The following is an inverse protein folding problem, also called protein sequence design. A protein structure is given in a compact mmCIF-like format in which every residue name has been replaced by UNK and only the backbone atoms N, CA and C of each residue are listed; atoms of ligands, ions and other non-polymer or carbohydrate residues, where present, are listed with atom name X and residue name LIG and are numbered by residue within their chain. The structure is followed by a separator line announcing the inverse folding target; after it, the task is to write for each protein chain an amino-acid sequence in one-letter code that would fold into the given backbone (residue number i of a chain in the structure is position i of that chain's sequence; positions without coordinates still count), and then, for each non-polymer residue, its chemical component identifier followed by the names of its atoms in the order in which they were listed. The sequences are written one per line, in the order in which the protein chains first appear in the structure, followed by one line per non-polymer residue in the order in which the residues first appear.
data_IF_600489070931
#
_entry.id   IF_600489070931
#
_cell.length_a   1.000
_cell.length_b   1.000
_cell.length_c   1.000
_cell.angle_alpha   90.00
_cell.angle_beta   90.00
_cell.angle_gamma   90.00
#
_symmetry.space_group_name_H-M   'P 1'
#
loop_
_entity.id
_entity.type
_entity.pdbx_description
1 polymer ?
#
# COMPACT_ATOMS: atom_id res chain seq x y z
N UNK A 1 -32.94 -12.98 -13.89
CA UNK A 1 -31.49 -12.23 -14.18
C UNK A 1 -30.65 -11.84 -13.72
N UNK A 2 -30.28 -13.53 -13.11
CA UNK A 2 -29.13 -13.85 -12.29
C UNK A 2 -27.59 -13.58 -13.07
N UNK A 3 -27.55 -13.61 -14.32
CA UNK A 3 -26.05 -13.57 -15.02
C UNK A 3 -25.51 -11.68 -15.25
N UNK A 4 -26.55 -10.91 -15.47
CA UNK A 4 -26.35 -10.03 -16.01
C UNK A 4 -25.49 -8.51 -15.27
N UNK A 5 -25.14 -8.99 -13.58
CA UNK A 5 -24.50 -8.57 -12.99
C UNK A 5 -22.49 -9.01 -13.14
N UNK A 6 -22.67 -10.48 -13.20
CA UNK A 6 -21.68 -10.56 -13.48
C UNK A 6 -21.06 -10.70 -14.70
N UNK A 7 -21.92 -10.89 -15.92
CA UNK A 7 -21.55 -10.18 -17.11
C UNK A 7 -20.53 -8.85 -17.88
N UNK A 8 -21.63 -7.87 -16.82
CA UNK A 8 -21.15 -6.39 -16.60
C UNK A 8 -19.57 -6.51 -15.50
N UNK A 9 -19.51 -7.03 -15.21
CA UNK A 9 -18.37 -7.91 -14.00
C UNK A 9 -17.10 -8.12 -14.57
N UNK A 10 -17.02 -8.87 -15.13
CA UNK A 10 -16.22 -9.49 -16.28
C UNK A 10 -15.49 -8.70 -17.71
N UNK A 11 -16.76 -8.13 -17.87
CA UNK A 11 -16.44 -6.91 -18.69
C UNK A 11 -15.99 -5.37 -18.41
N UNK A 12 -15.69 -5.30 -17.47
CA UNK A 12 -15.41 -4.56 -16.49
C UNK A 12 -13.88 -4.60 -16.45
N UNK A 13 -13.41 -5.83 -15.95
CA UNK A 13 -12.66 -6.39 -15.45
C UNK A 13 -11.57 -6.38 -16.65
N UNK A 14 -11.91 -6.58 -18.02
CA UNK A 14 -11.61 -7.35 -19.41
C UNK A 14 -11.06 -5.92 -19.69
N UNK A 15 -11.98 -4.47 -19.68
CA UNK A 15 -11.42 -3.32 -20.14
C UNK A 15 -10.66 -2.91 -19.53
N UNK A 16 -10.71 -3.13 -17.74
CA UNK A 16 -9.70 -2.38 -16.94
C UNK A 16 -8.17 -3.11 -17.69
N UNK A 17 -7.92 -4.23 -17.90
CA UNK A 17 -7.05 -4.67 -17.88
C UNK A 17 -5.93 -4.54 -18.94
N UNK A 18 -6.97 -3.76 -20.31
CA UNK A 18 -6.61 -3.57 -21.94
C UNK A 18 -5.92 -2.39 -21.25
N UNK A 19 -7.10 -1.49 -20.73
CA UNK A 19 -6.29 -0.37 -20.56
C UNK A 19 -5.27 0.21 -19.45
N UNK A 20 -5.43 -0.30 -18.58
CA UNK A 20 -4.26 -0.55 -17.51
C UNK A 20 -3.20 -0.86 -17.41
N UNK A 21 -3.05 -2.02 -18.32
CA UNK A 21 -1.74 -2.51 -18.50
C UNK A 21 -0.35 -1.55 -19.66
N UNK A 22 -1.28 -1.36 -20.66
CA UNK A 22 -0.07 -0.30 -22.00
C UNK A 22 -0.38 0.92 -21.24
N UNK A 23 -1.08 1.35 -20.27
CA UNK A 23 -0.91 3.28 -19.99
C UNK A 23 -0.01 3.52 -18.84
N UNK A 24 0.41 2.05 -17.57
CA UNK A 24 1.40 2.24 -16.97
C UNK A 24 2.68 1.60 -17.58
N UNK A 25 2.36 0.69 -18.37
CA UNK A 25 4.19 0.46 -18.98
C UNK A 25 4.45 1.40 -19.52
N UNK A 26 3.74 2.82 -20.49
CA UNK A 26 4.52 3.47 -21.62
C UNK A 26 4.81 4.52 -20.44
N UNK A 27 3.80 5.08 -19.62
CA UNK A 27 4.35 5.85 -18.30
C UNK A 27 5.48 5.73 -17.45
N UNK A 28 6.08 4.11 -17.54
CA UNK A 28 6.68 3.78 -16.80
C UNK A 28 8.32 4.08 -17.61
N UNK A 29 7.88 3.49 -18.97
CA UNK A 29 9.28 3.58 -19.89
C UNK A 29 9.53 5.10 -20.53
N UNK A 30 7.93 6.16 -20.28
CA UNK A 30 8.63 7.44 -20.62
C UNK A 30 9.32 8.17 -19.50
N UNK A 31 9.25 8.06 -18.33
CA UNK A 31 10.11 7.89 -17.14
C UNK A 31 11.57 7.58 -17.19
N UNK A 32 12.10 6.17 -17.81
CA UNK A 32 13.70 5.57 -17.86
C UNK A 32 14.19 6.62 -19.58
N UNK A 33 13.47 7.18 -20.42
CA UNK A 33 13.32 7.82 -21.34
C UNK A 33 14.54 9.14 -20.87
N UNK A 34 13.24 9.60 -20.31
CA UNK A 34 13.55 10.86 -19.49
C UNK A 34 14.87 11.23 -18.66
N UNK A 35 14.78 9.76 -17.87
CA UNK A 35 16.05 9.94 -17.20
C UNK A 35 17.44 9.62 -17.74
N UNK A 36 17.15 8.66 -19.08
CA UNK A 36 18.37 8.49 -19.87
C UNK A 36 18.64 10.29 -20.29
N UNK A 37 18.11 10.98 -21.35
CA UNK A 37 18.15 12.10 -21.80
C UNK A 37 18.89 12.97 -20.72
N UNK A 38 18.01 13.34 -19.68
CA UNK A 38 18.14 14.71 -18.88
C UNK A 38 19.23 14.51 -17.60
N UNK A 39 19.33 13.30 -16.94
CA UNK A 39 19.93 12.70 -15.61
C UNK A 39 20.91 11.43 -15.97
N UNK A 40 21.44 11.20 -16.84
CA UNK A 40 22.37 10.23 -17.53
C UNK A 40 23.79 9.76 -16.44
N UNK A 41 24.38 11.45 -16.23
CA UNK A 41 25.34 11.62 -14.67
C UNK A 41 24.65 11.30 -13.28
N UNK A 42 23.65 11.00 -12.83
CA UNK A 42 22.64 10.32 -12.19
C UNK A 42 22.20 9.12 -12.36
N UNK A 43 23.00 8.70 -12.90
CA UNK A 43 22.91 7.12 -13.12
C UNK A 43 23.55 6.28 -12.38
N UNK A 44 23.02 5.92 -11.26
CA UNK A 44 23.89 5.10 -10.14
C UNK A 44 22.82 3.90 -10.58
N UNK A 45 23.53 3.01 -10.34
CA UNK A 45 23.21 1.28 -10.44
C UNK A 45 21.70 0.73 -9.61
N UNK A 46 21.34 1.88 -8.89
CA UNK A 46 20.04 1.63 -8.04
C UNK A 46 19.19 1.98 -9.10
N UNK A 47 19.28 3.26 -10.21
CA UNK A 47 17.82 4.00 -10.71
C UNK A 47 17.26 2.71 -11.34
N UNK A 48 18.02 1.92 -11.96
CA UNK A 48 17.24 0.73 -13.18
C UNK A 48 16.79 -0.40 -11.92
N UNK A 49 17.32 -0.39 -11.13
CA UNK A 49 16.73 -1.40 -9.73
C UNK A 49 15.48 -0.99 -9.21
N UNK A 50 15.57 0.83 -9.17
CA UNK A 50 14.25 1.19 -8.50
C UNK A 50 13.52 1.34 -9.47
N UNK A 51 13.51 1.14 -10.47
CA UNK A 51 12.19 1.66 -12.08
C UNK A 51 11.68 -0.38 -11.81
N UNK A 52 12.41 -1.23 -11.54
CA UNK A 52 12.18 -2.78 -11.98
C UNK A 52 11.14 -3.32 -10.48
N UNK A 53 11.43 -2.38 -9.19
CA UNK A 53 10.90 -2.40 -8.88
C UNK A 53 9.06 -1.55 -8.76
N UNK A 54 9.72 -0.10 -9.30
CA UNK A 54 8.00 0.56 -9.70
C UNK A 54 7.38 -0.69 -10.38
N UNK A 55 8.05 -0.84 -11.78
CA UNK A 55 7.06 -1.86 -12.70
C UNK A 55 6.53 -3.20 -11.89
N UNK A 56 6.99 -3.48 -11.49
CA UNK A 56 6.66 -5.14 -10.66
C UNK A 56 5.59 -3.96 -9.60
N UNK A 57 5.74 -3.06 -9.13
CA UNK A 57 4.23 -3.09 -8.13
C UNK A 57 3.19 -2.54 -8.95
N UNK A 58 3.15 -2.16 -9.63
CA UNK A 58 1.92 -1.45 -11.15
C UNK A 58 1.72 -2.82 -11.60
N UNK A 59 2.47 -3.64 -12.55
CA UNK A 59 2.07 -5.11 -12.75
C UNK A 59 1.65 -6.16 -12.04
N UNK A 60 1.77 -5.94 -10.39
CA UNK A 60 1.37 -6.54 -8.92
C UNK A 60 -0.14 -6.34 -8.74
N UNK A 61 -0.23 -5.06 -8.87
CA UNK A 61 -1.06 -4.58 -8.47
C UNK A 61 -2.64 -4.45 -9.70
N UNK A 62 -1.82 -4.08 -11.05
CA UNK A 62 -2.97 -4.64 -11.67
C UNK A 62 -3.83 -6.25 -11.62
N UNK A 63 -2.71 -6.83 -11.60
CA UNK A 63 -3.01 -8.72 -11.75
C UNK A 63 -4.27 -8.33 -10.66
N UNK A 64 -3.55 -8.00 -9.27
CA UNK A 64 -4.76 -8.22 -8.63
C UNK A 64 -5.64 -7.88 -8.58
N UNK A 65 -5.73 -6.37 -9.16
CA UNK A 65 -7.36 -5.66 -9.46
C UNK A 65 -7.91 -6.82 -10.00
N UNK A 66 -7.12 -7.14 -11.54
CA UNK A 66 -8.04 -7.77 -12.26
C UNK A 66 -8.77 -8.91 -11.90
N UNK A 67 -7.91 -9.53 -10.94
CA UNK A 67 -8.17 -10.81 -10.12
C UNK A 67 -9.74 -10.29 -9.41
N UNK A 68 -9.09 -9.53 -8.50
CA UNK A 68 -10.29 -8.88 -7.75
C UNK A 68 -11.75 -8.36 -8.40
N UNK A 69 -11.75 -7.77 -9.52
CA UNK A 69 -12.32 -7.66 -10.63
C UNK A 69 -13.25 -9.34 -11.16
N UNK A 70 -12.68 -9.83 -11.65
CA UNK A 70 -12.98 -11.27 -12.24
C UNK A 70 -13.63 -12.07 -10.97
N UNK A 71 -13.57 -12.11 -9.85
CA UNK A 71 -13.94 -12.91 -8.69
C UNK A 71 -14.95 -12.33 -7.45
N UNK A 72 -15.18 -10.43 -8.01
CA UNK A 72 -15.27 -10.07 -6.96
C UNK A 72 -15.37 -9.64 -5.86
N UNK A 73 -14.08 -9.81 -5.50
CA UNK A 73 -13.72 -9.89 -4.04
C UNK A 73 -12.79 -8.19 -3.96
N UNK A 74 -12.51 -7.95 -3.05
CA UNK A 74 -12.26 -6.51 -2.36
C UNK A 74 -11.11 -5.95 -3.04
N UNK A 75 -10.90 -5.02 -3.55
CA UNK A 75 -9.54 -4.92 -4.82
C UNK A 75 -8.95 -2.99 -4.27
N UNK A 76 -9.59 -2.66 -3.38
CA UNK A 76 -9.25 -1.45 -2.92
C UNK A 76 -7.92 -0.87 -2.55
N UNK A 77 -7.36 -1.84 -1.77
CA UNK A 77 -6.60 -1.96 -1.12
C UNK A 77 -5.33 -1.76 -2.55
N UNK A 78 -5.62 -2.76 -3.77
CA UNK A 78 -4.32 -2.57 -4.70
C UNK A 78 -4.66 -1.82 -5.49
N UNK A 79 -5.83 -0.90 -5.43
CA UNK A 79 -5.91 0.35 -6.25
C UNK A 79 -5.20 1.43 -5.41
N UNK A 80 -5.25 1.29 -4.30
CA UNK A 80 -4.25 2.97 -3.75
C UNK A 80 -3.16 2.66 -3.71
N UNK A 81 -2.90 1.02 -3.69
CA UNK A 81 -1.10 0.94 -4.45
C UNK A 81 -0.73 1.47 -5.84
N UNK A 82 -1.58 1.02 -6.73
CA UNK A 82 -1.63 1.50 -8.18
C UNK A 82 -1.23 2.84 -8.07
N UNK A 83 -2.68 3.74 -7.19
CA UNK A 83 -2.12 4.97 -7.12
C UNK A 83 -0.84 5.55 -6.75
N UNK A 84 -0.79 5.05 -5.46
CA UNK A 84 0.86 5.51 -4.98
C UNK A 84 1.72 5.36 -5.75
N UNK A 85 2.10 4.10 -6.31
CA UNK A 85 2.82 3.63 -7.38
C UNK A 85 2.60 4.98 -8.32
N UNK A 86 1.56 5.51 -8.85
CA UNK A 86 1.57 6.65 -9.66
C UNK A 86 1.89 7.66 -9.46
N UNK A 87 1.70 8.30 -8.53
CA UNK A 87 2.33 9.31 -7.74
C UNK A 87 3.14 9.57 -7.37
N UNK A 88 4.08 8.62 -6.79
CA UNK A 88 5.67 8.34 -7.25
C UNK A 88 6.36 8.84 -8.38
N UNK A 89 5.47 7.85 -9.53
CA UNK A 89 6.74 7.94 -10.59
C UNK A 89 6.00 9.48 -11.39
N UNK A 90 5.48 10.12 -11.08
CA UNK A 90 4.63 11.76 -11.40
C UNK A 90 5.92 12.26 -10.39
N UNK A 91 6.39 12.36 -9.63
CA UNK A 91 6.93 12.57 -8.27
C UNK A 91 8.57 12.85 -8.52
N UNK A 92 8.72 11.34 -9.06
CA UNK A 92 10.07 11.17 -9.47
C UNK A 92 10.63 12.01 -11.01
N UNK A 93 9.60 12.60 -11.83
CA UNK A 93 9.94 13.59 -13.12
C UNK A 93 10.96 15.23 -11.89
N UNK A 94 10.71 15.16 -10.57
CA UNK A 94 11.05 16.25 -9.87
C UNK A 94 12.20 16.11 -9.22
N UNK A 95 11.84 14.93 -8.42
CA UNK A 95 12.93 14.37 -7.41
C UNK A 95 13.51 12.90 -7.29
N UNK A 96 14.23 12.61 -7.24
CA UNK A 96 14.66 11.12 -6.73
C UNK A 96 14.17 10.81 -5.06
N UNK A 97 13.60 11.92 -4.54
CA UNK A 97 13.72 11.77 -3.25
C UNK A 97 12.27 11.14 -2.88
N UNK A 98 11.52 11.02 -3.97
CA UNK A 98 10.38 10.19 -3.91
C UNK A 98 10.46 8.98 -4.17
N UNK A 99 11.29 8.00 -3.87
CA UNK A 99 11.95 7.06 -4.00
C UNK A 99 11.79 6.25 -2.59
N UNK A 100 11.83 7.85 -1.77
CA UNK A 100 12.52 6.90 -0.13
C UNK A 100 10.56 6.55 0.56
N UNK A 101 9.48 6.60 -0.35
CA UNK A 101 8.47 6.21 0.24
C UNK A 101 7.96 4.83 -0.13
N UNK A 102 8.65 4.41 -1.23
CA UNK A 102 8.90 2.70 -1.74
C UNK A 102 9.56 2.23 -0.20
N UNK A 103 10.40 2.85 0.27
CA UNK A 103 11.41 2.19 1.20
C UNK A 103 11.14 2.48 2.38
N UNK A 104 10.94 3.24 3.13
CA UNK A 104 9.78 3.60 4.19
C UNK A 104 8.64 2.71 4.52
N UNK A 105 7.65 2.65 3.53
CA UNK A 105 6.22 2.21 3.77
C UNK A 105 6.55 0.68 4.42
N UNK A 106 7.38 -0.47 3.39
CA UNK A 106 7.80 -1.48 3.55
C UNK A 106 8.73 -1.93 5.14
N UNK A 107 9.64 -1.08 5.30
CA UNK A 107 10.34 -1.00 6.47
C UNK A 107 9.23 -0.39 7.49
N UNK A 108 8.71 0.22 7.72
CA UNK A 108 7.42 0.47 8.61
C UNK A 108 6.83 -0.84 8.76
N UNK A 109 5.93 -1.33 7.57
CA UNK A 109 5.30 -2.27 8.01
C UNK A 109 5.83 -3.58 8.23
N UNK A 110 7.05 -3.65 7.63
CA UNK A 110 8.23 -4.70 8.66
C UNK A 110 8.47 -4.67 9.94
N UNK A 111 8.35 -3.43 10.36
CA UNK A 111 8.61 -3.41 11.71
C UNK A 111 7.52 -3.54 12.52
N UNK A 112 6.59 -3.23 12.11
CA UNK A 112 5.26 -3.10 12.91
C UNK A 112 5.38 -4.66 12.85
N UNK A 113 5.26 -5.56 11.88
CA UNK A 113 4.74 -6.94 11.85
C UNK A 113 5.80 -7.62 12.59
N UNK A 114 7.15 -7.48 12.83
CA UNK A 114 8.04 -7.85 13.73
C UNK A 114 7.44 -7.69 15.45
N UNK A 115 7.30 -6.38 15.68
CA UNK A 115 6.56 -5.70 16.76
C UNK A 115 5.08 -6.74 16.68
N UNK A 116 4.35 -7.03 16.17
CA UNK A 116 3.70 -7.95 16.46
C UNK A 116 3.98 -9.01 16.78
N UNK A 117 4.95 -10.06 16.34
CA UNK A 117 5.43 -11.54 16.02
C UNK A 117 6.43 -11.63 17.60
N UNK A 118 6.73 -10.42 17.82
CA UNK A 118 7.26 -10.13 19.52
C UNK A 118 6.42 -9.99 20.12
N UNK A 119 5.45 -8.99 20.65
CA UNK A 119 4.36 -9.04 21.10
C UNK A 119 3.14 -10.48 21.60
N UNK A 120 3.12 -10.91 20.49
CA UNK A 120 2.31 -12.41 20.37
C UNK A 120 3.00 -13.65 20.38
N UNK A 121 4.57 -13.78 19.83
CA UNK A 121 5.12 -15.25 20.16
C UNK A 121 6.20 -15.15 21.38
N UNK A 122 6.57 -13.62 21.73
CA UNK A 122 7.16 -13.65 23.01
C UNK A 122 6.40 -12.79 24.14
N UNK A 123 5.64 -12.91 24.09
CA UNK A 123 4.05 -11.94 25.21
C UNK A 123 3.59 -12.13 26.16
N UNK A 124 3.67 -14.08 26.15
CA UNK A 124 3.23 -15.21 27.17
C UNK A 124 3.97 -16.06 27.61
N UNK A 125 3.96 -16.53 28.93
CA UNK A 125 4.25 -15.54 29.72
C UNK A 125 5.41 -15.71 30.61
N UNK A 126 6.74 -15.04 30.50
CA UNK A 126 7.95 -15.14 31.13
C UNK A 126 8.47 -14.08 31.09
N UNK A 127 8.31 -13.21 32.05
CA UNK A 127 9.17 -11.50 33.06
C UNK A 127 8.81 -10.42 32.18
N UNK A 128 8.21 -9.74 33.31
CA UNK A 128 8.46 -8.28 33.87
C UNK A 128 7.59 -7.51 33.31
N UNK A 129 6.05 -8.05 33.83
CA UNK A 129 5.01 -6.61 34.37
C UNK A 129 5.72 -5.43 35.28
N UNK A 130 6.12 -4.23 34.54
CA UNK A 130 6.09 -3.36 35.77
C UNK A 130 4.14 -2.50 35.28
N UNK A 131 4.13 -2.75 36.74
CA UNK A 131 2.59 -3.10 36.76
C UNK A 131 1.76 -1.45 37.02
N UNK A 132 2.74 -0.01 36.84
CA UNK A 132 2.04 1.15 37.12
C UNK A 132 1.14 1.93 35.89
N UNK A 133 1.68 1.41 35.00
CA UNK A 133 1.22 2.41 33.49
C UNK A 133 -0.05 2.28 33.05
N UNK A 134 -0.62 1.19 33.60
CA UNK A 134 -2.28 0.44 32.92
C UNK A 134 -3.12 0.66 33.94
N UNK A 135 -2.85 0.94 34.82
CA UNK A 135 -3.86 0.74 35.92
C UNK A 135 -5.04 2.62 35.73
N UNK A 136 -3.85 3.27 35.40
CA UNK A 136 -4.71 4.61 35.52
C UNK A 136 -5.34 5.18 34.41
N UNK A 137 -5.56 4.47 32.94
CA UNK A 137 -6.08 4.11 31.97
C UNK A 137 -7.57 3.48 32.04
N UNK A 138 -7.67 3.04 32.96
CA UNK A 138 -8.93 2.23 32.81
C UNK A 138 -9.59 2.95 34.08
N UNK A 139 -9.01 3.31 35.24
CA UNK A 139 -9.99 4.16 36.03
C UNK A 139 -10.45 4.92 35.44
N UNK A 140 -10.11 6.09 34.79
CA UNK A 140 -10.91 6.95 33.98
C UNK A 140 -11.69 7.09 33.13
N UNK A 141 -11.93 5.91 31.89
CA UNK A 141 -12.66 5.28 31.30
C UNK A 141 -14.34 4.79 32.86
N UNK A 142 -14.00 4.16 33.53
CA UNK A 142 -15.11 3.77 34.30
C UNK A 142 -16.01 4.78 34.60
N UNK A 143 -15.38 6.22 35.25
CA UNK A 143 -15.84 7.30 36.40
C UNK A 143 -16.66 8.42 34.89
N UNK A 144 -16.85 7.87 33.81
CA UNK A 144 -17.07 9.03 32.76
C UNK A 144 -18.78 8.80 32.45
N UNK A 145 -19.19 7.80 33.11
CA UNK A 145 -20.51 7.21 32.84
C UNK A 145 -21.62 7.22 33.97
N UNK A 146 -21.94 8.49 34.51
CA UNK A 146 -22.54 8.49 36.02
C UNK A 146 -23.66 10.19 35.69
N UNK A 147 -24.53 9.90 35.30
CA UNK A 147 -26.19 9.68 35.58
C UNK A 147 -26.47 11.42 35.14
N UNK A 148 -27.73 11.06 33.98
CA UNK A 148 -28.17 12.25 33.17
C UNK A 148 -29.49 12.59 34.44
N UNK A 149 -29.90 13.09 34.81
CA UNK A 149 -30.93 13.62 36.37
C UNK A 149 -31.74 13.91 35.48
N UNK A 150 -33.23 13.37 35.40
CA UNK A 150 -34.12 13.73 34.61
C UNK A 150 -35.06 14.24 35.86
N UNK A 151 -35.68 15.33 35.58
CA UNK A 151 -36.36 16.81 36.90
C UNK A 151 -37.60 15.71 36.82
#
# INVERSE_FOLDING_TARGET
MAGQSEKKRLKKASSFIVYATPFFTIFSLIYIIFTLYFRYNTITRNVFFLHGLLFFCYYYSIKNIHYGLTNGLNFTYYTDVLILSFVINLGLFYSFKFFYIYIIIPIYAAFKTLNFIFKYLLGSPFGGANPSEKADKTEKKKTKVVYKKLY
#
